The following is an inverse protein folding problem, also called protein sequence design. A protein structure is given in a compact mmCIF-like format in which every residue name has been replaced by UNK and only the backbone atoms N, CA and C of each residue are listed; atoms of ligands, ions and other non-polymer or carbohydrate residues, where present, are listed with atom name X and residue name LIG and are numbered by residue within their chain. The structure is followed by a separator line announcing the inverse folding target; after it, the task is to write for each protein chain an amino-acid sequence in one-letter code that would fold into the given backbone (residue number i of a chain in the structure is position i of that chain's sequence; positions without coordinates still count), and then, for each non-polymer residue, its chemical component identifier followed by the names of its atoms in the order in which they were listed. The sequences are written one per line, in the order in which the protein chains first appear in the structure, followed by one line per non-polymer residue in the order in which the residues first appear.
data_IF_282493131312
#
_entry.id   IF_282493131312
#
_cell.length_a   1.000
_cell.length_b   1.000
_cell.length_c   1.000
_cell.angle_alpha   90.00
_cell.angle_beta   90.00
_cell.angle_gamma   90.00
#
_symmetry.space_group_name_H-M   'P 1'
#
loop_
_entity.id
_entity.type
_entity.pdbx_description
1 polymer ?
#
# COMPACT_ATOMS: atom_id res chain seq x y z
N UNK A 1 -1.69 -5.36 -3.96
CA UNK A 1 -2.60 -6.35 -3.65
C UNK A 1 -2.52 -6.50 -1.86
N UNK A 2 -2.71 -5.91 -0.69
CA UNK A 2 -2.14 -6.03 0.16
C UNK A 2 -2.56 -7.17 0.94
N UNK A 3 -2.09 -8.46 0.92
CA UNK A 3 -2.24 -9.32 1.84
C UNK A 3 -1.72 -9.30 3.82
N UNK A 4 -2.50 -7.97 3.96
CA UNK A 4 -2.45 -8.39 5.87
C UNK A 4 -3.01 -9.38 6.13
N UNK A 5 -2.10 -10.38 6.33
CA UNK A 5 -2.73 -11.79 7.21
C UNK A 5 -3.46 -11.57 8.66
N UNK A 6 -4.58 -10.99 8.36
CA UNK A 6 -5.86 -10.52 9.24
C UNK A 6 -5.47 -12.66 10.06
N UNK A 7 -5.63 -13.18 10.88
CA UNK A 7 -6.40 -14.62 11.37
C UNK A 7 -8.10 -14.39 11.22
N UNK A 8 -8.41 -15.04 10.02
CA UNK A 8 -9.38 -15.12 9.59
C UNK A 8 -10.67 -15.48 10.52
N UNK A 9 -10.41 -14.98 11.75
CA UNK A 9 -12.00 -15.38 12.52
C UNK A 9 -12.96 -14.36 11.46
N UNK A 10 -13.88 -15.11 10.10
CA UNK A 10 -14.64 -15.40 9.45
C UNK A 10 -16.04 -16.05 10.15
N UNK A 11 -17.00 -15.30 10.76
CA UNK A 11 -17.76 -16.76 11.24
C UNK A 11 -18.23 -17.35 9.76
N UNK A 12 -18.49 -18.47 10.11
CA UNK A 12 -19.41 -19.56 9.28
C UNK A 12 -20.44 -19.19 8.93
N UNK A 13 -20.50 -18.55 7.69
CA UNK A 13 -21.68 -17.90 6.85
C UNK A 13 -22.84 -19.14 6.71
N UNK A 14 -23.46 -19.51 6.94
CA UNK A 14 -24.40 -20.61 6.72
C UNK A 14 -24.99 -20.29 5.24
N UNK A 15 -25.41 -18.86 4.76
CA UNK A 15 -25.54 -19.15 3.30
C UNK A 15 -24.38 -17.76 2.86
N UNK A 16 -24.51 -17.75 1.78
CA UNK A 16 -23.58 -16.98 1.16
C UNK A 16 -24.30 -15.63 0.49
N UNK A 17 -24.16 -13.93 1.24
CA UNK A 17 -24.43 -13.09 1.16
C UNK A 17 -24.78 -12.58 0.02
N UNK A 18 -24.00 -13.10 -1.37
CA UNK A 18 -24.64 -12.50 -2.17
C UNK A 18 -24.96 -14.10 -3.33
N UNK A 19 -26.08 -13.81 -4.24
CA UNK A 19 -26.78 -14.63 -5.17
C UNK A 19 -25.98 -14.93 -6.23
N UNK A 20 -25.70 -16.44 -6.73
CA UNK A 20 -25.19 -16.55 -8.00
C UNK A 20 -24.77 -16.03 -9.26
N UNK A 21 -25.86 -15.29 -9.60
CA UNK A 21 -25.85 -14.20 -10.53
C UNK A 21 -25.35 -13.36 -10.56
N UNK A 22 -25.04 -12.52 -9.12
CA UNK A 22 -24.75 -11.39 -8.74
C UNK A 22 -22.80 -11.77 -8.80
N UNK A 23 -22.65 -13.05 -8.44
CA UNK A 23 -21.28 -13.37 -8.16
C UNK A 23 -20.89 -13.96 -9.36
N UNK A 24 -21.40 -13.97 -10.58
CA UNK A 24 -21.26 -14.01 -11.85
C UNK A 24 -21.20 -12.62 -12.35
N UNK A 25 -21.99 -11.92 -12.19
CA UNK A 25 -21.69 -10.38 -12.51
C UNK A 25 -20.31 -9.50 -12.12
N UNK A 26 -20.07 -10.22 -10.93
CA UNK A 26 -18.72 -9.14 -10.28
C UNK A 26 -17.95 -10.28 -10.51
N UNK A 27 -17.88 -11.60 -11.10
CA UNK A 27 -16.48 -11.92 -11.84
C UNK A 27 -16.29 -11.34 -13.24
N UNK A 28 -17.82 -11.22 -13.97
CA UNK A 28 -17.16 -10.49 -15.59
C UNK A 28 -17.36 -9.10 -15.41
N UNK A 29 -17.40 -8.43 -14.17
CA UNK A 29 -16.55 -7.16 -13.87
C UNK A 29 -15.00 -7.02 -13.48
N UNK A 30 -14.44 -7.73 -12.81
CA UNK A 30 -13.44 -8.43 -12.29
C UNK A 30 -12.46 -8.12 -13.63
N UNK A 31 -12.81 -8.79 -14.82
CA UNK A 31 -12.46 -9.39 -16.16
C UNK A 31 -11.96 -8.00 -17.00
N UNK A 32 -12.70 -6.98 -16.60
CA UNK A 32 -13.47 -6.14 -17.51
C UNK A 32 -11.42 -5.25 -17.42
N UNK A 33 -10.84 -5.16 -18.49
CA UNK A 33 -9.46 -4.39 -18.81
C UNK A 33 -9.66 -2.98 -19.25
N UNK A 34 -10.95 -2.53 -19.36
CA UNK A 34 -11.44 -1.21 -19.95
C UNK A 34 -11.80 -0.24 -18.54
N UNK A 35 -12.09 -1.01 -17.65
CA UNK A 35 -12.18 -0.21 -16.52
C UNK A 35 -10.87 -0.41 -15.11
N UNK A 36 -11.06 0.42 -14.30
CA UNK A 36 -10.43 0.44 -13.07
C UNK A 36 -11.37 0.36 -11.78
N UNK A 37 -11.63 -0.27 -11.23
CA UNK A 37 -11.66 -0.09 -9.56
C UNK A 37 -10.94 -0.14 -8.84
N UNK A 38 -11.33 1.12 -7.94
CA UNK A 38 -11.05 1.96 -6.97
C UNK A 38 -11.51 2.36 -6.00
N UNK A 39 -11.02 2.17 -4.45
CA UNK A 39 -11.76 3.25 -3.44
C UNK A 39 -11.77 4.75 -3.98
N UNK A 40 -12.49 5.52 -3.65
CA UNK A 40 -12.37 6.91 -3.80
C UNK A 40 -11.50 7.27 -2.01
N UNK A 41 -10.85 8.65 -2.71
CA UNK A 41 -9.60 9.28 -1.58
C UNK A 41 -10.25 9.49 -0.04
N UNK A 42 -11.32 9.75 -0.67
CA UNK A 42 -12.21 10.38 0.88
C UNK A 42 -14.00 9.46 0.75
N UNK A 43 -14.61 9.09 1.62
CA UNK A 43 -15.86 9.35 2.03
C UNK A 43 -16.23 7.99 1.34
N UNK A 44 -15.79 6.84 1.82
CA UNK A 44 -15.65 4.98 1.24
C UNK A 44 -16.69 4.89 -0.07
N UNK A 45 -16.64 5.57 -0.75
CA UNK A 45 -17.34 5.54 -2.10
C UNK A 45 -16.18 4.39 -3.16
N UNK A 46 -16.57 3.93 -3.79
CA UNK A 46 -16.26 3.06 -4.81
C UNK A 46 -16.13 3.44 -5.88
N UNK A 47 -15.02 3.80 -6.77
CA UNK A 47 -14.91 5.08 -8.10
C UNK A 47 -14.79 3.63 -9.25
N UNK A 48 -16.10 3.65 -10.37
CA UNK A 48 -15.54 2.84 -11.41
C UNK A 48 -15.32 4.19 -12.42
N UNK A 49 -13.95 3.95 -12.76
CA UNK A 49 -13.30 4.83 -14.13
C UNK A 49 -13.04 4.50 -15.68
N UNK A 50 -13.01 4.69 -16.60
CA UNK A 50 -12.56 4.62 -17.80
C UNK A 50 -10.86 4.27 -17.38
N UNK A 51 -10.39 2.96 -18.03
CA UNK A 51 -8.84 3.00 -17.73
C UNK A 51 -7.97 3.81 -18.88
N UNK A 52 -8.30 4.26 -19.75
CA UNK A 52 -7.91 5.75 -20.95
C UNK A 52 -7.36 7.08 -19.73
N UNK A 53 -8.60 7.16 -19.13
CA UNK A 53 -8.73 8.27 -18.39
C UNK A 53 -7.91 8.22 -16.34
N UNK A 54 -8.04 7.00 -16.05
CA UNK A 54 -7.35 6.82 -15.35
C UNK A 54 -5.86 7.30 -15.40
N UNK A 55 -5.39 6.48 -16.77
CA UNK A 55 -3.93 6.49 -16.78
C UNK A 55 -3.62 7.62 -17.19
N UNK A 56 -4.20 8.82 -18.06
CA UNK A 56 -4.36 10.28 -18.18
C UNK A 56 -3.98 10.80 -17.27
N UNK A 57 -4.27 10.53 -16.02
CA UNK A 57 -4.07 11.33 -14.28
C UNK A 57 -2.58 10.63 -13.57
N UNK A 58 -2.38 9.27 -14.01
CA UNK A 58 -1.46 8.59 -13.76
C UNK A 58 -0.21 9.50 -14.81
N UNK A 59 0.14 9.55 -15.81
CA UNK A 59 1.37 10.38 -16.66
C UNK A 59 0.85 11.71 -16.36
N UNK A 60 0.03 12.49 -16.13
CA UNK A 60 0.43 13.66 -15.68
C UNK A 60 0.82 13.89 -14.18
N UNK A 61 0.81 13.00 -13.20
CA UNK A 61 1.68 13.31 -11.84
C UNK A 61 3.13 12.33 -12.49
N UNK A 62 3.19 11.34 -13.14
CA UNK A 62 4.62 10.70 -13.02
C UNK A 62 5.58 11.26 -14.18
N UNK A 63 4.88 12.10 -15.08
CA UNK A 63 5.71 12.61 -16.17
C UNK A 63 5.91 13.61 -15.70
N UNK A 64 5.81 14.64 -14.39
CA UNK A 64 6.11 16.04 -13.95
C UNK A 64 7.72 15.40 -13.76
N UNK A 65 8.50 16.09 -14.77
CA UNK A 65 10.08 16.81 -14.25
C UNK A 65 10.58 17.49 -13.31
N UNK A 66 9.55 18.35 -12.84
CA UNK A 66 9.93 19.01 -11.63
C UNK A 66 10.39 18.01 -10.35
N UNK A 67 9.25 16.93 -10.31
CA UNK A 67 9.79 16.57 -8.71
C UNK A 67 9.85 14.87 -8.95
N UNK A 68 9.98 14.51 -10.09
CA UNK A 68 10.32 12.81 -10.66
C UNK A 68 11.33 12.86 -11.86
N UNK A 69 12.27 11.61 -11.57
CA UNK A 69 13.18 11.34 -12.74
C UNK A 69 12.92 10.07 -13.21
N UNK A 70 13.00 9.83 -14.22
CA UNK A 70 13.01 8.13 -14.82
C UNK A 70 14.49 7.51 -13.96
N UNK A 71 13.84 6.49 -14.09
CA UNK A 71 15.36 5.94 -13.37
C UNK A 71 15.38 4.25 -14.88
N UNK A 72 16.93 4.75 -15.13
CA UNK A 72 17.40 3.67 -16.03
C UNK A 72 17.13 2.06 -15.61
N UNK A 73 17.38 2.01 -14.49
CA UNK A 73 16.75 0.06 -13.92
C UNK A 73 16.69 0.39 -12.35
N UNK A 74 15.75 -0.80 -12.03
CA UNK A 74 15.62 -0.70 -10.71
C UNK A 74 16.56 -0.42 -9.48
N UNK A 75 15.80 -0.01 -8.71
CA UNK A 75 17.28 0.57 -7.45
C UNK A 75 16.76 -0.61 -6.56
N UNK A 76 15.68 -1.60 -6.59
CA UNK A 76 15.43 -2.62 -5.37
C UNK A 76 16.81 -3.69 -5.13
N UNK A 77 17.24 -4.08 -6.39
CA UNK A 77 18.20 -4.82 -6.47
C UNK A 77 19.49 -4.72 -5.27
N UNK A 78 19.42 -3.72 -5.80
CA UNK A 78 20.84 -3.03 -5.66
C UNK A 78 20.39 -3.13 -3.66
N UNK A 79 19.29 -2.18 -3.54
CA UNK A 79 19.33 -1.93 -1.87
C UNK A 79 19.10 -3.59 -1.14
N UNK A 80 18.52 -4.14 -2.56
CA UNK A 80 18.65 -5.95 -1.73
C UNK A 80 20.09 -6.23 -0.87
N UNK A 81 20.61 -5.87 -1.71
CA UNK A 81 21.82 -6.49 -1.35
C UNK A 81 22.58 -5.51 -0.40
N UNK A 82 22.32 -4.42 -0.51
CA UNK A 82 23.24 -3.67 0.53
C UNK A 82 22.27 -3.69 1.95
N UNK A 83 21.20 -4.40 2.12
CA UNK A 83 20.25 -4.68 3.70
C UNK A 83 20.79 -6.27 4.29
N UNK A 84 21.10 -7.00 3.33
CA UNK A 84 21.43 -8.59 3.27
C UNK A 84 22.25 -8.65 4.27
N UNK A 85 23.70 -8.16 4.01
CA UNK A 85 25.02 -7.68 5.11
C UNK A 85 24.56 -7.45 6.36
N UNK A 86 24.01 -6.50 6.41
CA UNK A 86 23.86 -5.92 7.90
C UNK A 86 22.83 -6.24 8.70
N UNK A 87 21.60 -6.87 8.09
CA UNK A 87 20.89 -8.08 9.02
C UNK A 87 21.43 -9.53 9.33
N UNK A 88 22.58 -9.61 8.56
CA UNK A 88 23.64 -10.68 8.76
C UNK A 88 24.22 -10.73 9.72
N UNK A 89 24.89 -9.16 9.89
CA UNK A 89 26.07 -8.65 11.03
C UNK A 89 25.48 -8.54 12.09
N UNK A 90 23.97 -8.21 12.39
CA UNK A 90 22.93 -7.95 13.63
C UNK A 90 22.84 -9.20 14.14
N UNK A 91 22.68 -10.26 13.35
CA UNK A 91 22.38 -11.81 13.71
C UNK A 91 23.89 -12.13 14.39
N UNK A 92 25.14 -12.41 13.99
CA UNK A 92 26.64 -12.66 14.05
C UNK A 92 26.75 -11.64 15.44
N UNK A 93 26.51 -10.59 15.72
CA UNK A 93 26.91 -10.43 16.75
C UNK A 93 25.96 -10.06 17.82
N UNK A 94 24.70 -10.94 17.68
CA UNK A 94 23.76 -11.51 18.75
C UNK A 94 22.60 -10.12 19.11
N UNK A 95 22.60 -9.13 17.79
CA UNK A 95 21.41 -8.10 18.75
C UNK A 95 20.56 -8.62 18.23
N UNK A 96 20.23 -9.79 17.04
CA UNK A 96 18.52 -9.99 16.82
C UNK A 96 18.85 -11.76 16.77
N UNK A 97 17.74 -12.58 16.86
CA UNK A 97 17.58 -13.92 16.82
C UNK A 97 17.16 -14.44 15.65
N UNK A 98 17.48 -15.41 14.81
CA UNK A 98 17.70 -16.24 13.81
C UNK A 98 16.27 -16.38 13.25
N UNK A 99 15.03 -16.01 13.96
CA UNK A 99 14.12 -16.09 13.44
C UNK A 99 13.82 -14.57 12.96
N UNK A 100 14.21 -13.23 14.09
CA UNK A 100 14.18 -11.86 13.28
C UNK A 100 14.98 -11.39 12.27
N UNK A 101 15.88 -12.29 12.32
CA UNK A 101 16.70 -12.43 11.09
C UNK A 101 16.44 -13.05 9.94
N UNK A 102 15.69 -13.83 9.95
CA UNK A 102 14.50 -14.49 9.02
C UNK A 102 13.76 -13.71 8.23
N UNK A 103 12.97 -13.10 9.52
CA UNK A 103 11.62 -12.07 9.49
C UNK A 103 12.13 -11.07 8.28
N UNK A 104 12.96 -10.21 9.23
CA UNK A 104 13.97 -9.20 8.60
C UNK A 104 14.02 -8.64 7.04
N UNK A 105 14.55 -10.27 6.53
CA UNK A 105 15.06 -10.69 5.30
C UNK A 105 14.03 -10.39 4.12
N UNK A 106 12.72 -10.77 5.27
CA UNK A 106 11.67 -11.20 3.96
C UNK A 106 11.53 -11.33 2.42
N UNK A 107 11.08 -11.78 1.83
CA UNK A 107 11.03 -12.74 0.79
C UNK A 107 11.94 -12.44 -0.30
N UNK A 108 12.43 -13.49 -1.28
CA UNK A 108 13.65 -13.14 -1.86
C UNK A 108 12.57 -14.16 -3.43
N UNK A 109 12.47 -13.23 -4.09
CA UNK A 109 12.74 -12.23 -4.70
C UNK A 109 11.69 -10.90 -3.80
N UNK A 110 12.17 -9.50 -3.32
CA UNK A 110 10.86 -8.64 -2.97
C UNK A 110 10.12 -8.15 -3.97
N UNK A 111 8.69 -7.96 -3.58
CA UNK A 111 7.86 -7.43 -4.54
C UNK A 111 8.43 -6.23 -4.90
N UNK A 112 8.07 -5.51 -6.44
CA UNK A 112 8.53 -4.32 -6.71
C UNK A 112 7.25 -3.36 -5.47
N UNK A 113 7.42 -1.65 -6.30
CA UNK A 113 6.82 -0.85 -5.73
C UNK A 113 5.75 -0.91 -6.90
N UNK A 114 4.85 -0.94 -6.15
CA UNK A 114 2.75 -0.47 -7.28
C UNK A 114 2.60 1.04 -6.96
N UNK A 115 2.96 1.69 -7.79
CA UNK A 115 2.41 3.06 -8.26
C UNK A 115 0.35 3.03 -8.47
N UNK A 116 -0.34 3.40 -7.59
CA UNK A 116 -1.55 3.51 -7.96
C UNK A 116 -2.22 5.03 -7.53
N UNK A 117 -3.52 5.36 -8.10
CA UNK A 117 -4.15 6.36 -7.47
C UNK A 117 -5.59 5.64 -6.51
N UNK A 118 -5.80 6.89 -6.20
CA UNK A 118 -7.28 7.06 -5.22
C UNK A 118 -7.90 8.42 -6.02
N UNK A 119 -9.32 8.48 -6.67
CA UNK A 119 -9.40 9.24 -7.23
C UNK A 119 -10.28 10.06 -5.79
N UNK A 120 -9.81 11.53 -6.03
CA UNK A 120 -10.58 12.85 -5.37
C UNK A 120 -12.05 13.14 -5.73
N UNK A 121 -13.02 12.25 -5.89
CA UNK A 121 -14.26 13.15 -6.11
C UNK A 121 -15.06 13.60 -5.07
N UNK A 122 -14.79 13.83 -4.18
CA UNK A 122 -14.55 14.39 -2.62
C UNK A 122 -14.45 16.42 -3.66
N UNK A 123 -13.35 16.56 -4.51
CA UNK A 123 -13.47 17.53 -4.98
C UNK A 123 -14.32 18.06 -6.13
N UNK A 124 -14.46 19.38 -6.30
CA UNK A 124 -15.20 19.87 -7.07
C UNK A 124 -14.89 19.87 -8.84
N UNK A 125 -16.08 19.10 -9.40
CA UNK A 125 -15.63 18.74 -10.88
C UNK A 125 -15.07 20.03 -12.26
N UNK A 126 -15.26 20.90 -11.62
CA UNK A 126 -14.66 21.66 -12.35
C UNK A 126 -12.91 21.92 -12.02
N UNK A 127 -12.86 21.35 -11.05
CA UNK A 127 -11.17 21.00 -10.42
C UNK A 127 -10.20 20.09 -10.39
N UNK A 128 -11.74 18.80 -11.21
CA UNK A 128 -10.46 18.10 -11.89
C UNK A 128 -9.80 18.14 -12.97
N UNK A 129 -8.75 17.42 -13.11
CA UNK A 129 -7.66 17.04 -13.78
C UNK A 129 -7.96 17.33 -15.64
N UNK A 130 -9.41 16.61 -15.85
CA UNK A 130 -10.06 17.39 -16.89
C UNK A 130 -11.58 17.59 -16.15
N UNK A 131 -11.71 18.92 -16.14
CA UNK A 131 -12.96 19.37 -15.89
C UNK A 131 -14.17 18.27 -16.13
N UNK A 132 -15.10 18.05 -15.20
CA UNK A 132 -16.14 16.90 -15.33
C UNK A 132 -16.38 15.88 -15.77
N UNK A 133 -15.08 15.22 -15.95
CA UNK A 133 -14.41 14.02 -16.47
C UNK A 133 -13.42 13.09 -15.59
N UNK A 134 -12.19 13.64 -15.64
CA UNK A 134 -11.04 12.66 -15.24
C UNK A 134 -10.73 13.46 -13.41
N UNK A 135 -11.14 13.07 -12.32
CA UNK A 135 -10.84 13.30 -11.10
C UNK A 135 -9.39 13.38 -10.88
N UNK A 136 -8.91 14.00 -10.12
CA UNK A 136 -7.48 14.01 -9.74
C UNK A 136 -7.42 12.84 -9.32
N UNK A 137 -6.57 12.35 -9.06
CA UNK A 137 -5.72 11.39 -8.03
C UNK A 137 -4.76 12.00 -7.13
N UNK A 138 -5.03 10.75 -5.91
CA UNK A 138 -3.94 10.74 -4.88
C UNK A 138 -2.57 9.18 -5.59
N UNK A 139 -1.78 10.13 -5.87
CA UNK A 139 -0.65 9.16 -5.87
C UNK A 139 -0.43 8.02 -4.71
N UNK A 140 -0.57 7.20 -5.06
CA UNK A 140 0.17 5.83 -4.07
C UNK A 140 1.35 4.60 -4.57
N UNK A 141 2.25 4.83 -3.39
CA UNK A 141 3.38 3.89 -3.82
C UNK A 141 3.13 2.65 -2.58
N UNK A 142 2.52 1.52 -3.40
CA UNK A 142 2.59 0.10 -2.33
C UNK A 142 3.86 -0.13 -2.10
N UNK A 143 4.64 -0.54 -0.57
CA UNK A 143 6.04 -0.80 -0.30
C UNK A 143 5.53 -2.50 0.39
N UNK A 144 4.71 -2.58 0.09
CA UNK A 144 4.20 -4.23 0.70
C UNK A 144 5.11 -5.24 0.16
N UNK A 145 5.77 -6.21 0.78
CA UNK A 145 6.30 -6.65 0.98
C UNK A 145 7.47 -6.59 -0.13
N UNK A 146 8.37 -4.99 0.24
CA UNK A 146 9.37 -4.49 -0.42
C UNK A 146 9.94 -5.19 0.48
N UNK A 147 11.76 -5.10 -0.08
CA UNK A 147 13.09 -5.31 0.73
C UNK A 147 13.06 -4.95 2.15
N UNK A 148 12.88 -3.45 2.42
CA UNK A 148 12.61 -2.92 3.35
C UNK A 148 11.38 -2.84 4.01
N UNK A 149 10.31 -3.74 3.59
CA UNK A 149 8.93 -3.53 4.41
C UNK A 149 8.98 -4.51 5.66
N UNK A 150 9.58 -5.53 6.02
CA UNK A 150 9.77 -5.78 6.97
C UNK A 150 10.45 -5.41 8.33
N UNK A 151 11.54 -4.95 7.66
CA UNK A 151 12.14 -3.91 8.83
C UNK A 151 11.65 -2.74 9.16
N UNK A 152 10.92 -1.56 8.26
CA UNK A 152 9.77 -1.03 8.66
C UNK A 152 8.72 -1.16 9.67
N UNK A 153 8.27 -2.76 9.31
CA UNK A 153 7.02 -3.12 10.31
C UNK A 153 7.80 -3.43 11.28
N UNK A 154 9.24 -4.29 11.70
CA UNK A 154 9.53 -4.41 12.82
C UNK A 154 10.28 -3.13 13.40
N UNK A 155 10.59 -1.78 12.93
CA UNK A 155 11.14 -1.00 13.80
C UNK A 155 9.77 -0.26 14.42
N UNK A 156 8.74 -0.09 13.28
CA UNK A 156 6.93 0.39 14.22
C UNK A 156 6.92 -0.50 14.49
N UNK A 157 6.86 -1.79 14.87
CA UNK A 157 6.66 -2.38 16.33
C UNK A 157 7.02 -1.54 17.14
N UNK A 158 8.07 -1.97 17.55
CA UNK A 158 8.97 -1.35 18.48
C UNK A 158 8.73 -0.23 19.11
N UNK A 159 8.91 0.89 18.24
CA UNK A 159 8.97 2.49 18.31
C UNK A 159 7.79 3.29 18.68
N UNK A 160 6.50 2.45 18.54
CA UNK A 160 5.38 2.75 18.62
C UNK A 160 4.68 3.23 19.75
N UNK A 161 5.13 2.13 20.76
CA UNK A 161 4.81 2.06 22.14
C UNK A 161 5.94 3.75 22.80
N UNK A 162 6.80 4.07 22.28
CA UNK A 162 7.48 4.61 22.51
C UNK A 162 7.17 6.34 22.25
N UNK A 163 6.65 6.33 21.53
CA UNK A 163 6.06 7.29 20.67
C UNK A 163 4.85 8.11 21.30
N UNK A 164 4.10 7.18 21.69
CA UNK A 164 2.40 7.07 22.09
C UNK A 164 2.02 7.47 23.76
N UNK A 165 3.58 6.92 24.36
CA UNK A 165 3.48 7.61 25.97
C UNK A 165 4.28 9.07 26.09
N UNK A 166 2.86 9.67 25.93
CA UNK A 166 2.71 10.77 26.18
C UNK A 166 1.59 10.91 27.54
N UNK A 167 2.00 11.49 29.08
CA UNK A 167 1.46 11.38 30.16
C UNK A 167 0.94 9.96 30.75
N UNK A 168 2.04 9.01 31.58
CA UNK A 168 1.54 9.03 32.69
C UNK A 168 0.92 10.24 33.65
N UNK A 169 -0.45 10.81 33.64
CA UNK A 169 -0.48 12.06 34.81
C UNK A 169 0.28 11.51 36.19
N UNK A 170 1.45 11.94 36.10
CA UNK A 170 1.39 12.08 38.04
C UNK A 170 0.62 12.77 38.81
N UNK A 171 -1.06 12.69 38.61
CA UNK A 171 -1.68 13.64 39.56
C UNK A 171 -0.72 13.48 41.03
N UNK A 172 -0.14 14.65 41.15
CA UNK A 172 0.34 15.39 42.52
C UNK A 172 -1.53 15.42 43.46
N UNK A 173 -1.26 14.56 44.43
CA UNK A 173 -2.19 14.61 45.82
C UNK A 173 -2.12 15.61 46.75
N UNK A 174 -2.92 16.54 47.04
CA UNK A 174 -2.60 17.35 47.85
C UNK A 174 -2.43 17.02 49.21
#
# INVERSE_FOLDING_TARGET
MDRCYLPSLSPKQDHPNIRVAQNRALNKLKKRRDIVIKPADKGGQIVLQDRHDYLVEARRKLDNLKYYVPLQVPLQPATQELIKPIIQSLYYKKYISFKQMQYLLGPDPPSPRYFYLLPKIHKPPASWTVPHRIPSGRPIISDCGSETYRIAEFIDLHLNPLSNNKYTNYSTSP
#
